data_IF_148950915082
#
_entry.id   IF_148950915082
#
_cell.length_a   1.000
_cell.length_b   1.000
_cell.length_c   1.000
_cell.angle_alpha   90.00
_cell.angle_beta   90.00
_cell.angle_gamma   90.00
#
_symmetry.space_group_name_H-M   'P 1'
#
loop_
_entity.id
_entity.type
_entity.pdbx_description
1 polymer ?
#
# COMPACT_ATOMS: atom_id res chain seq x y z
N UNK A 1 1.18 13.47 -18.27
CA UNK A 1 2.34 13.37 -17.63
C UNK A 1 1.37 14.18 -16.15
N UNK A 2 1.99 13.48 -15.53
CA UNK A 2 1.49 13.97 -13.77
C UNK A 2 2.38 15.16 -13.47
N UNK A 3 2.24 16.44 -12.84
CA UNK A 3 3.41 17.46 -12.54
C UNK A 3 3.89 16.89 -11.47
N UNK A 4 5.34 17.15 -11.95
CA UNK A 4 6.44 16.76 -10.92
C UNK A 4 6.18 17.24 -9.29
N UNK A 5 5.32 17.93 -9.36
CA UNK A 5 5.07 18.79 -8.08
C UNK A 5 4.67 17.50 -6.88
N UNK A 6 4.27 16.77 -7.16
CA UNK A 6 3.09 15.56 -6.44
C UNK A 6 3.76 14.80 -5.95
N UNK A 7 5.04 14.26 -6.41
CA UNK A 7 5.79 12.96 -6.10
C UNK A 7 6.37 13.29 -4.50
N UNK A 8 6.04 13.15 -3.69
CA UNK A 8 6.76 13.14 -2.44
C UNK A 8 8.46 12.59 -2.42
N UNK A 9 9.19 12.81 -1.70
CA UNK A 9 10.67 12.33 -1.57
C UNK A 9 10.42 10.57 -0.96
N UNK A 10 10.97 9.85 -1.97
CA UNK A 10 11.20 8.81 -1.16
C UNK A 10 12.27 8.68 -0.23
N UNK A 11 11.88 7.61 0.83
CA UNK A 11 12.73 6.98 2.13
C UNK A 11 14.29 7.06 1.55
N UNK A 12 14.66 7.58 2.27
CA UNK A 12 16.46 7.26 1.85
C UNK A 12 16.91 6.12 2.19
N UNK A 13 17.74 5.55 1.72
CA UNK A 13 18.51 3.98 1.59
C UNK A 13 17.80 3.36 0.66
N UNK A 14 16.37 3.21 0.08
CA UNK A 14 16.04 2.52 -0.96
C UNK A 14 16.79 2.29 -1.77
N UNK A 15 16.61 1.03 -2.38
CA UNK A 15 17.25 0.53 -3.87
C UNK A 15 16.40 0.82 -4.72
N UNK A 16 17.57 0.98 -5.84
CA UNK A 16 16.79 1.07 -7.30
C UNK A 16 15.45 1.16 -8.08
N UNK A 17 15.12 -0.30 -7.68
CA UNK A 17 14.09 -0.52 -7.93
C UNK A 17 12.64 -0.34 -7.17
N UNK A 18 12.77 -0.11 -5.54
CA UNK A 18 11.94 0.52 -4.81
C UNK A 18 11.83 1.54 -5.30
N UNK A 19 12.90 2.14 -5.59
CA UNK A 19 12.60 3.83 -6.04
C UNK A 19 12.09 4.06 -7.23
N UNK A 20 11.92 2.92 -8.41
CA UNK A 20 11.20 3.02 -9.59
C UNK A 20 9.80 2.45 -9.33
N UNK A 21 9.89 1.25 -8.32
CA UNK A 21 7.72 1.42 -8.16
C UNK A 21 7.24 2.46 -7.60
N UNK A 22 8.30 3.35 -6.63
CA UNK A 22 7.41 4.54 -5.59
C UNK A 22 7.32 5.88 -6.82
N UNK A 23 8.13 5.82 -7.95
CA UNK A 23 8.01 6.69 -8.94
C UNK A 23 6.50 6.64 -9.46
N UNK A 24 6.32 5.01 -10.23
CA UNK A 24 5.40 4.40 -11.12
C UNK A 24 4.08 4.54 -9.87
N UNK A 25 4.21 4.68 -8.93
CA UNK A 25 3.18 4.43 -7.94
C UNK A 25 2.40 6.14 -7.83
N UNK A 26 3.53 7.27 -7.59
CA UNK A 26 3.21 8.54 -7.85
C UNK A 26 2.46 8.86 -9.15
N UNK A 27 3.46 8.29 -10.06
CA UNK A 27 2.46 8.58 -11.90
C UNK A 27 1.37 7.77 -11.58
N UNK A 28 0.73 6.85 -11.19
CA UNK A 28 -0.75 6.12 -11.23
C UNK A 28 -1.98 7.42 -11.28
N UNK A 29 -2.77 6.99 -11.41
CA UNK A 29 -4.18 7.52 -10.99
C UNK A 29 -4.59 7.62 -9.73
N UNK A 30 -3.81 6.69 -8.88
CA UNK A 30 -4.42 6.47 -7.37
C UNK A 30 -3.78 7.13 -6.86
N UNK A 31 -2.57 7.80 -7.03
CA UNK A 31 -2.02 8.41 -6.12
C UNK A 31 -3.17 10.11 -5.72
N UNK A 32 -3.42 10.21 -6.64
CA UNK A 32 -4.11 11.50 -6.79
C UNK A 32 -5.24 11.22 -5.34
N UNK A 33 -5.64 10.05 -4.70
CA UNK A 33 -6.49 9.73 -3.83
C UNK A 33 -6.14 9.93 -2.44
N UNK A 34 -4.48 9.81 -2.78
CA UNK A 34 -3.40 9.77 -1.22
C UNK A 34 -4.01 11.02 -0.85
N UNK A 35 -4.23 10.97 0.77
CA UNK A 35 -3.98 11.95 2.06
C UNK A 35 -2.39 11.29 2.31
N UNK A 36 -1.06 12.82 2.13
CA UNK A 36 -0.02 12.41 2.89
C UNK A 36 -0.15 12.67 4.02
N UNK A 37 -0.79 12.89 5.02
CA UNK A 37 -1.24 13.35 6.31
C UNK A 37 -1.35 12.23 6.82
N UNK A 38 -2.21 11.32 6.32
CA UNK A 38 -3.11 10.07 6.97
C UNK A 38 -2.31 8.54 6.14
N UNK A 39 -1.85 8.85 5.23
CA UNK A 39 -1.83 7.57 4.64
C UNK A 39 0.26 7.76 4.74
N UNK A 40 0.85 8.76 5.07
CA UNK A 40 2.43 8.92 4.69
C UNK A 40 3.10 8.27 5.35
N UNK A 41 2.71 7.56 6.76
CA UNK A 41 3.08 6.21 7.33
C UNK A 41 3.28 4.76 6.41
N UNK A 42 2.06 4.33 6.48
CA UNK A 42 1.89 3.51 5.82
C UNK A 42 2.38 3.50 4.33
N UNK A 43 2.57 4.50 3.63
CA UNK A 43 2.93 4.20 2.24
C UNK A 43 4.82 3.76 2.52
N UNK A 44 5.20 4.86 3.52
CA UNK A 44 6.69 4.95 3.77
C UNK A 44 7.02 3.54 3.81
N UNK A 45 5.98 2.79 4.61
CA UNK A 45 5.92 1.24 5.16
C UNK A 45 6.56 0.47 4.19
N UNK A 46 4.97 0.32 3.44
CA UNK A 46 5.02 -0.66 2.17
C UNK A 46 6.24 -0.24 1.29
N UNK A 47 6.91 1.01 1.35
CA UNK A 47 8.12 0.99 0.08
C UNK A 47 9.21 0.11 0.25
N UNK A 48 9.25 0.22 1.93
CA UNK A 48 10.22 -0.03 2.42
C UNK A 48 10.41 -1.46 2.55
N UNK A 49 8.81 -2.06 2.88
CA UNK A 49 8.89 -3.49 2.74
C UNK A 49 9.10 -4.18 1.50
N UNK A 50 8.60 -3.68 0.48
CA UNK A 50 9.61 -3.42 -1.27
C UNK A 50 10.59 -3.93 -1.18
N UNK A 51 11.69 -2.87 -0.66
CA UNK A 51 13.14 -3.27 -0.82
C UNK A 51 13.64 -3.74 -0.10
N UNK A 52 13.23 -4.21 1.04
CA UNK A 52 13.29 -5.62 1.91
C UNK A 52 13.33 -6.74 1.55
N UNK A 53 12.23 -6.90 0.66
CA UNK A 53 11.82 -8.41 -0.10
C UNK A 53 12.80 -8.53 -0.94
N UNK A 54 12.90 -7.23 -1.45
CA UNK A 54 13.54 -7.67 -3.25
C UNK A 54 15.36 -7.89 -2.97
N UNK A 55 15.72 -7.30 -1.79
CA UNK A 55 17.62 -7.92 -1.61
C UNK A 55 17.43 -9.20 -0.76
N UNK A 56 16.05 -9.15 -0.08
CA UNK A 56 15.85 -11.13 0.90
C UNK A 56 15.70 -11.62 -0.05
N UNK A 57 15.09 -11.67 -1.67
CA UNK A 57 14.83 -12.60 -2.71
C UNK A 57 15.97 -12.92 -3.34
N UNK A 58 17.06 -11.50 -3.95
CA UNK A 58 18.68 -11.66 -3.91
C UNK A 58 19.11 -12.31 -3.51
N UNK A 59 19.46 -12.54 -1.90
CA UNK A 59 20.05 -13.07 -0.97
C UNK A 59 19.80 -14.75 -0.71
N UNK A 60 18.27 -14.88 -0.94
CA UNK A 60 17.99 -16.05 -1.00
C UNK A 60 17.94 -17.35 -2.45
N UNK A 61 18.53 -16.20 -3.89
CA UNK A 61 18.23 -16.88 -4.77
C UNK A 61 19.62 -17.07 -5.02
N UNK A 62 20.94 -16.74 -4.09
CA UNK A 62 22.73 -16.82 -4.24
C UNK A 62 22.26 -17.99 -3.10
N UNK A 63 21.74 -18.18 -1.99
CA UNK A 63 22.02 -19.28 -0.99
C UNK A 63 20.64 -19.82 -0.52
N UNK A 64 19.97 -20.76 -1.31
CA UNK A 64 18.77 -20.83 -1.23
C UNK A 64 17.94 -22.18 -0.04
N UNK A 65 19.54 -22.70 -0.16
CA UNK A 65 20.00 -23.98 1.30
C UNK A 65 21.10 -23.32 1.92
N UNK A 66 20.60 -23.31 3.31
CA UNK A 66 21.57 -23.38 4.49
C UNK A 66 22.08 -24.51 5.18
N UNK A 67 23.39 -24.58 5.58
CA UNK A 67 23.51 -25.39 6.95
C UNK A 67 22.11 -25.43 7.79
N UNK A 68 22.00 -25.88 8.46
CA UNK A 68 21.16 -25.84 9.59
C UNK A 68 22.39 -26.17 10.91
N UNK A 69 22.07 -25.94 12.23
CA UNK A 69 22.88 -26.18 13.28
C UNK A 69 23.19 -27.82 13.24
N UNK A 70 22.83 -28.93 12.81
CA UNK A 70 23.35 -30.29 12.59
C UNK A 70 23.68 -30.63 11.58
N UNK A 71 24.45 -29.72 10.67
CA UNK A 71 25.00 -30.02 9.33
C UNK A 71 23.90 -29.99 8.44
N UNK A 72 22.98 -30.60 8.67
CA UNK A 72 21.97 -30.56 7.72
C UNK A 72 21.23 -29.60 6.77
N UNK A 73 20.98 -29.54 5.17
CA UNK A 73 20.62 -28.72 4.40
C UNK A 73 19.07 -28.41 4.85
N UNK A 74 19.40 -27.02 5.29
CA UNK A 74 18.10 -26.38 5.49
C UNK A 74 17.17 -25.85 4.11
N UNK A 75 16.12 -25.33 4.37
CA UNK A 75 15.70 -24.17 3.17
C UNK A 75 16.40 -22.86 4.38
N UNK A 76 16.67 -21.73 3.30
CA UNK A 76 17.00 -20.71 4.07
C UNK A 76 15.89 -19.77 4.78
N UNK A 77 15.69 -19.56 5.96
CA UNK A 77 14.93 -19.06 7.39
C UNK A 77 14.47 -17.92 6.47
N UNK A 78 15.64 -16.85 5.38
CA UNK A 78 14.65 -15.52 4.79
C UNK A 78 13.81 -15.71 3.86
N UNK A 79 13.17 -16.92 3.33
CA UNK A 79 12.43 -17.41 3.00
C UNK A 79 10.72 -16.90 3.87
N UNK A 80 10.87 -17.47 4.80
CA UNK A 80 9.52 -16.95 5.50
C UNK A 80 9.52 -15.66 5.74
N UNK A 81 10.31 -14.32 6.04
CA UNK A 81 10.51 -13.39 5.94
C UNK A 81 10.27 -12.75 4.62
N UNK A 82 10.64 -13.20 3.60
CA UNK A 82 10.14 -13.12 2.02
C UNK A 82 8.88 -13.33 2.28
N UNK A 83 8.20 -14.51 2.88
CA UNK A 83 6.68 -14.36 2.53
C UNK A 83 5.83 -13.44 3.73
N UNK A 84 6.13 -13.12 4.32
CA UNK A 84 5.44 -12.07 5.16
C UNK A 84 5.54 -10.90 5.07
N UNK A 85 6.41 -10.78 4.33
CA UNK A 85 6.76 -9.12 3.62
C UNK A 85 5.59 -9.21 2.20
N UNK A 86 5.72 -10.25 2.04
CA UNK A 86 4.97 -9.88 0.62
C UNK A 86 3.24 -10.08 0.89
N UNK A 87 2.58 -10.60 2.40
CA UNK A 87 1.67 -10.23 2.88
C UNK A 87 0.94 -9.06 3.51
N UNK A 88 2.35 -8.27 3.57
CA UNK A 88 2.45 -6.89 4.30
C UNK A 88 2.29 -5.93 2.64
N UNK A 89 3.19 -5.83 1.86
CA UNK A 89 3.03 -5.05 0.34
C UNK A 89 1.50 -5.67 0.25
N UNK A 90 1.25 -6.74 0.19
CA UNK A 90 -0.52 -7.08 -0.66
C UNK A 90 -1.67 -6.55 0.09
N UNK A 91 -1.31 -6.63 1.52
CA UNK A 91 -2.54 -5.58 2.07
C UNK A 91 -2.15 -4.21 2.12
N UNK A 92 -0.98 -3.21 1.83
CA UNK A 92 -0.76 -2.08 1.62
C UNK A 92 -1.44 -1.70 0.17
N UNK A 93 -0.90 -2.87 -0.96
CA UNK A 93 -1.91 -2.93 -2.29
C UNK A 93 -3.41 -2.82 -2.25
N UNK A 94 -3.88 -3.41 -1.57
CA UNK A 94 -5.33 -3.58 -1.41
C UNK A 94 -5.81 -2.29 -0.54
N UNK A 95 -5.02 -2.04 0.60
CA UNK A 95 -5.69 -0.33 1.48
C UNK A 95 -5.62 0.60 0.72
N UNK A 96 -4.53 0.45 -0.54
CA UNK A 96 -4.06 1.92 -1.52
C UNK A 96 -4.58 1.93 -2.48
N UNK A 97 -5.59 0.68 -2.74
CA UNK A 97 -6.58 0.91 -4.27
C UNK A 97 -5.49 0.63 -5.26
N UNK A 98 -4.24 -0.39 -4.78
CA UNK A 98 -2.80 -0.28 -6.43
C UNK A 98 -3.77 -1.84 -7.23
N UNK A 99 -4.55 -2.28 -6.58
CA UNK A 99 -5.34 -3.24 -7.82
C UNK A 99 -6.38 -3.03 -8.40
N UNK A 100 -6.69 -3.52 -9.57
CA UNK A 100 -7.98 -3.60 -9.85
C UNK A 100 -9.03 -3.31 -9.17
N UNK A 101 -9.04 -4.43 -8.26
CA UNK A 101 -10.22 -4.45 -7.80
C UNK A 101 -10.14 -4.25 -6.44
N UNK A 102 -9.08 -3.69 -5.85
CA UNK A 102 -9.40 -3.06 -4.39
C UNK A 102 -9.73 -1.66 -5.21
N UNK A 103 -9.08 -1.16 -6.43
CA UNK A 103 -10.17 0.60 -6.73
C UNK A 103 -11.40 0.15 -6.64
N UNK A 104 -11.98 -1.14 -7.26
CA UNK A 104 -13.60 -1.76 -7.03
C UNK A 104 -13.86 -1.16 -6.42
N UNK A 105 -13.79 -1.85 -5.39
CA UNK A 105 -13.82 -2.30 -4.08
C UNK A 105 -13.89 -0.55 -3.12
N UNK A 106 -12.88 0.57 -3.51
CA UNK A 106 -12.65 1.71 -2.95
C UNK A 106 -13.91 2.63 -3.56
N UNK A 107 -14.08 2.23 -4.59
CA UNK A 107 -15.07 3.15 -5.64
C UNK A 107 -16.69 3.30 -5.15
N UNK A 108 -16.72 1.67 -4.64
CA UNK A 108 -18.02 1.34 -4.38
C UNK A 108 -18.25 1.71 -2.87
N UNK A 109 -17.22 1.37 -1.83
CA UNK A 109 -17.38 2.12 -0.76
C UNK A 109 -18.09 3.62 -0.27
N UNK A 110 -17.08 4.57 -1.22
CA UNK A 110 -17.19 6.17 -1.57
C UNK A 110 -18.66 5.98 -1.77
N UNK A 111 -18.98 5.87 -2.39
CA UNK A 111 -20.85 5.78 -3.21
C UNK A 111 -21.69 5.88 -2.03
N UNK A 112 -21.78 4.16 -1.72
CA UNK A 112 -22.40 4.21 -0.24
C UNK A 112 -22.20 5.12 1.04
N UNK A 113 -20.86 6.04 1.03
CA UNK A 113 -20.76 7.04 1.87
C UNK A 113 -21.41 8.31 1.69
N UNK A 114 -21.28 8.57 0.37
CA UNK A 114 -21.97 9.71 -0.20
C UNK A 114 -23.29 9.38 -0.28
N UNK A 115 -23.96 8.73 -0.58
CA UNK A 115 -25.44 8.09 -0.29
C UNK A 115 -25.59 8.18 0.98
N UNK A 116 -25.36 7.52 1.73
CA UNK A 116 -25.62 7.87 3.58
C UNK A 116 -25.86 8.68 3.88
N UNK A 117 -24.78 9.90 3.76
CA UNK A 117 -23.97 11.28 3.87
C UNK A 117 -25.57 12.55 3.37
N UNK A 118 -26.02 12.45 2.01
CA UNK A 118 -27.47 12.52 1.49
C UNK A 118 -28.67 11.89 2.30
N UNK A 119 -28.85 10.85 2.22
CA UNK A 119 -30.09 10.41 3.29
C UNK A 119 -30.10 11.48 4.51
N UNK A 120 -28.97 10.98 5.22
CA UNK A 120 -28.96 11.25 6.62
C UNK A 120 -29.18 12.98 6.63
N UNK A 121 -28.63 13.84 5.83
CA UNK A 121 -28.87 15.11 5.45
C UNK A 121 -30.66 15.44 4.96
N UNK A 122 -31.17 14.66 4.39
CA UNK A 122 -33.09 14.88 3.67
C UNK A 122 -33.38 14.52 5.01
N UNK A 123 -33.24 13.42 5.76
CA UNK A 123 -33.48 13.47 7.24
C UNK A 123 -33.64 14.46 8.11
N UNK A 124 -31.73 15.27 7.82
CA UNK A 124 -32.46 16.27 9.04
C UNK A 124 -32.90 17.44 8.47
N UNK A 125 -33.03 17.86 7.04
CA UNK A 125 -33.73 18.58 6.61
C UNK A 125 -35.53 18.53 6.68
N UNK A 126 -35.64 17.29 6.89
CA UNK A 126 -37.00 16.95 6.84
C UNK A 126 -37.46 17.00 8.48
N UNK A 127 -36.79 16.78 9.63
CA UNK A 127 -37.08 16.77 10.76
C UNK A 127 -37.10 18.36 11.48
N UNK A 128 -36.30 19.62 10.58
CA UNK A 128 -36.35 20.64 10.52
C UNK A 128 -37.72 22.07 10.26
N UNK A 129 -38.66 21.05 10.26
CA UNK A 129 -40.27 21.83 9.93
C UNK A 129 -40.66 21.98 11.04
N UNK A 130 -40.23 22.85 12.20
CA UNK A 130 -41.20 23.19 13.37
C UNK A 130 -40.44 24.00 14.47
N UNK A 131 -39.82 24.75 14.21
CA UNK A 131 -39.52 25.48 15.59
C UNK A 131 -39.58 26.75 14.91
N UNK A 132 -40.59 27.14 15.42
CA UNK A 132 -41.23 28.63 15.15
C UNK A 132 -40.28 29.46 16.18
#
# INVERSE_FOLDING_TARGET
MVPAHLTPWSPDGLGDHAVAVWTAFWASRVSGAVDLGADGEALRHWILCVDERQKLRAATLRAPLVKGSHEQLMLNPLFRRTRDLGRDIARAEEHFGMTPLARLRLGVTFLQEQAAKEDLQARRANRRPHAM
#
